data_IF_865400682909
#
_entry.id   IF_865400682909
#
_cell.length_a   1.000
_cell.length_b   1.000
_cell.length_c   1.000
_cell.angle_alpha   90.00
_cell.angle_beta   90.00
_cell.angle_gamma   90.00
#
_symmetry.space_group_name_H-M   'P 1'
#
loop_
_entity.id
_entity.type
_entity.pdbx_description
1 polymer ?
#
# COMPACT_ATOMS: atom_id res chain seq x y z
N UNK A 1 10.21 4.05 -30.02
CA UNK A 1 9.83 3.55 -28.96
C UNK A 1 11.08 3.56 -27.81
N UNK A 2 11.90 4.24 -27.58
CA UNK A 2 12.88 4.54 -27.02
C UNK A 2 13.06 3.43 -25.49
N UNK A 3 13.05 2.39 -25.32
CA UNK A 3 13.61 1.99 -24.23
C UNK A 3 13.65 2.28 -23.05
N UNK A 4 12.96 2.62 -22.14
CA UNK A 4 13.38 3.15 -21.28
C UNK A 4 15.09 2.57 -19.97
N UNK A 5 15.98 3.04 -20.25
CA UNK A 5 17.04 2.46 -19.21
C UNK A 5 16.81 2.56 -17.70
N UNK A 6 16.61 1.20 -17.36
CA UNK A 6 16.42 1.03 -15.57
C UNK A 6 17.14 2.36 -14.99
N UNK A 7 16.72 2.33 -14.01
CA UNK A 7 17.19 3.63 -12.88
C UNK A 7 18.25 3.00 -12.25
N UNK A 8 19.67 4.00 -12.97
CA UNK A 8 20.86 3.80 -12.11
C UNK A 8 20.72 3.88 -11.12
N UNK A 9 21.78 2.98 -10.52
CA UNK A 9 21.67 2.50 -8.79
C UNK A 9 22.17 3.72 -7.93
N UNK A 10 22.60 4.73 -8.19
CA UNK A 10 23.00 6.23 -7.80
C UNK A 10 21.20 6.88 -7.15
N UNK A 11 20.29 6.65 -8.17
CA UNK A 11 19.56 7.16 -8.08
C UNK A 11 18.13 6.63 -7.18
N UNK A 12 18.68 5.20 -7.03
CA UNK A 12 17.56 4.75 -6.05
C UNK A 12 17.64 4.71 -4.40
N UNK A 13 16.69 4.90 -4.01
CA UNK A 13 16.52 5.22 -2.71
C UNK A 13 16.50 3.49 -1.71
N UNK A 14 17.16 3.02 -1.59
CA UNK A 14 16.76 1.59 -0.83
C UNK A 14 16.37 1.54 0.52
N UNK A 15 16.54 2.52 1.15
CA UNK A 15 16.09 2.32 2.55
C UNK A 15 14.35 2.71 1.75
N UNK A 16 13.87 3.04 1.17
CA UNK A 16 12.38 3.05 1.24
C UNK A 16 12.21 1.53 0.05
N UNK A 17 12.58 1.14 -0.68
CA UNK A 17 12.39 -0.05 -1.33
C UNK A 17 12.36 -1.39 -0.03
N UNK A 18 13.71 -1.06 0.94
CA UNK A 18 13.53 -1.90 2.26
C UNK A 18 12.49 -1.74 2.62
N UNK A 19 12.07 -0.86 3.48
CA UNK A 19 10.64 -0.68 4.60
C UNK A 19 9.46 -0.93 3.59
N UNK A 20 9.42 -0.90 2.14
CA UNK A 20 7.78 -1.35 1.57
C UNK A 20 7.84 -3.09 1.54
N UNK A 21 9.60 -3.85 1.20
CA UNK A 21 9.55 -5.02 1.70
C UNK A 21 8.98 -5.35 2.69
N UNK A 22 9.59 -4.70 3.94
CA UNK A 22 8.81 -4.79 5.74
C UNK A 22 7.91 -4.67 5.77
N UNK A 23 7.52 -4.00 5.34
CA UNK A 23 5.74 -3.57 5.06
C UNK A 23 4.43 -4.20 4.45
N UNK A 24 5.17 -5.05 3.19
CA UNK A 24 4.55 -6.34 2.51
C UNK A 24 4.71 -7.62 2.96
N UNK A 25 5.86 -8.03 4.18
CA UNK A 25 5.70 -8.50 4.68
C UNK A 25 4.58 -8.49 5.98
N UNK A 26 4.87 -8.00 6.41
CA UNK A 26 3.68 -7.26 7.72
C UNK A 26 2.49 -7.49 7.53
N UNK A 27 1.91 -6.49 5.70
CA UNK A 27 0.74 -6.93 5.71
C UNK A 27 0.81 -8.36 5.14
N UNK A 28 1.41 -9.44 5.11
CA UNK A 28 1.00 -10.73 4.39
C UNK A 28 0.51 -11.32 5.65
N UNK A 29 1.63 -11.34 7.15
CA UNK A 29 1.50 -11.83 7.90
C UNK A 29 -0.57 -11.25 9.01
N UNK A 30 -0.36 -10.17 8.67
CA UNK A 30 -1.80 -9.74 8.85
C UNK A 30 -2.79 -10.39 8.17
N UNK A 31 -2.47 -10.94 6.66
CA UNK A 31 -3.61 -11.58 6.12
C UNK A 31 -3.61 -12.97 6.42
N UNK A 32 -2.94 -13.56 7.02
CA UNK A 32 -2.53 -15.31 7.15
C UNK A 32 -3.84 -15.62 7.35
N UNK A 33 -4.55 -15.01 8.61
CA UNK A 33 -6.10 -15.22 8.92
C UNK A 33 -6.94 -15.73 8.04
N UNK A 34 -7.12 -14.53 7.11
CA UNK A 34 -8.15 -14.47 5.95
C UNK A 34 -8.10 -15.09 5.03
N UNK A 35 -6.81 -15.83 4.91
CA UNK A 35 -6.11 -16.84 3.72
C UNK A 35 -6.40 -18.59 4.18
N UNK A 36 -6.38 -18.78 5.64
CA UNK A 36 -6.55 -19.87 6.24
C UNK A 36 -8.14 -20.21 6.87
N UNK A 37 -8.40 -19.19 7.25
CA UNK A 37 -10.24 -19.11 8.35
C UNK A 37 -10.88 -18.95 7.62
N UNK A 38 -12.15 -18.96 8.50
CA UNK A 38 -13.30 -18.75 7.91
C UNK A 38 -13.59 -16.96 7.82
N UNK A 39 -13.99 -16.15 7.00
CA UNK A 39 -13.81 -14.61 6.96
C UNK A 39 -14.43 -13.74 8.41
N UNK A 40 -15.31 -14.52 9.10
CA UNK A 40 -15.65 -14.19 10.59
C UNK A 40 -14.71 -13.89 11.66
N UNK A 41 -13.60 -14.54 11.26
CA UNK A 41 -12.64 -14.62 12.22
C UNK A 41 -11.72 -13.61 12.35
N UNK A 42 -11.44 -13.12 10.78
CA UNK A 42 -10.86 -11.84 10.92
C UNK A 42 -11.64 -10.30 11.59
N UNK A 43 -12.71 -10.70 12.17
CA UNK A 43 -13.59 -9.47 12.44
C UNK A 43 -14.20 -9.89 13.99
N UNK A 44 -14.05 -11.11 14.44
CA UNK A 44 -14.11 -11.92 15.23
C UNK A 44 -13.30 -13.04 16.03
N UNK A 45 -12.31 -12.64 16.64
CA UNK A 45 -10.78 -13.72 16.59
C UNK A 45 -11.83 -14.96 17.45
N UNK A 46 -12.84 -14.70 17.94
CA UNK A 46 -13.47 -15.89 19.29
C UNK A 46 -15.02 -16.19 18.74
N UNK A 47 -14.91 -16.42 17.27
CA UNK A 47 -16.34 -16.72 16.61
C UNK A 47 -16.21 -18.11 16.58
N UNK A 48 -15.21 -19.03 16.62
CA UNK A 48 -15.20 -20.60 17.09
C UNK A 48 -14.74 -20.78 18.01
N UNK A 49 -14.82 -19.93 19.54
CA UNK A 49 -14.00 -20.06 20.66
C UNK A 49 -13.26 -19.18 21.56
N UNK A 50 -12.42 -19.49 22.63
CA UNK A 50 -11.90 -18.85 23.39
C UNK A 50 -10.84 -19.22 22.45
N UNK A 51 -9.65 -17.72 22.58
CA UNK A 51 -8.27 -17.74 22.71
C UNK A 51 -7.58 -18.33 23.54
N UNK A 52 -6.82 -19.85 23.60
CA UNK A 52 -6.18 -19.95 24.48
C UNK A 52 -4.76 -20.44 24.17
N UNK A 53 -3.85 -20.17 24.94
CA UNK A 53 -2.27 -21.00 24.73
C UNK A 53 -1.85 -20.17 23.76
N UNK A 54 -0.98 -21.00 22.71
CA UNK A 54 -0.53 -20.25 21.92
C UNK A 54 -0.94 -19.34 20.81
N UNK A 55 -2.32 -19.61 20.63
CA UNK A 55 -3.56 -18.88 19.56
C UNK A 55 -3.35 -17.40 20.43
N UNK A 56 -3.88 -17.26 21.14
CA UNK A 56 -4.07 -15.84 22.17
C UNK A 56 -2.67 -15.20 22.11
N UNK A 57 -1.44 -15.66 22.19
CA UNK A 57 -0.39 -15.16 22.14
C UNK A 57 0.34 -14.82 20.68
N UNK A 58 -0.27 -15.67 19.56
CA UNK A 58 0.14 -15.11 18.31
C UNK A 58 -0.41 -14.29 17.91
N UNK A 59 -2.23 -14.23 18.03
CA UNK A 59 -3.27 -12.86 17.68
C UNK A 59 -2.98 -11.85 18.72
N UNK A 60 -2.38 -12.03 19.54
CA UNK A 60 -1.74 -10.79 20.43
C UNK A 60 -1.01 -9.77 19.76
N UNK A 61 0.22 -10.69 19.62
CA UNK A 61 1.18 -10.41 18.93
C UNK A 61 1.13 -10.04 17.38
N UNK A 62 0.30 -10.48 16.48
CA UNK A 62 -0.64 -9.76 15.21
C UNK A 62 -0.93 -8.50 15.58
N UNK A 63 -1.69 -8.50 16.87
CA UNK A 63 -2.60 -7.12 16.86
C UNK A 63 -1.69 -5.82 17.31
N UNK A 64 -0.85 -6.38 18.12
CA UNK A 64 0.08 -5.46 18.23
C UNK A 64 0.98 -4.83 17.35
N UNK A 65 1.97 -5.78 16.57
CA UNK A 65 2.81 -5.52 16.03
C UNK A 65 2.40 -5.26 14.74
N UNK A 66 1.33 -6.18 13.79
CA UNK A 66 1.31 -6.20 12.56
C UNK A 66 -0.07 -5.45 12.25
N UNK A 67 -0.94 -5.26 13.39
CA UNK A 67 -2.40 -5.15 12.29
C UNK A 67 -2.34 -3.48 12.54
N UNK A 68 -3.02 -3.26 11.55
CA UNK A 68 -2.95 -1.58 11.09
C UNK A 68 -1.63 -1.00 11.05
N UNK A 69 -0.96 -1.15 11.39
CA UNK A 69 0.53 -0.45 11.50
C UNK A 69 0.87 -0.72 10.11
N UNK A 70 1.09 -1.87 9.60
CA UNK A 70 2.11 -2.06 7.86
C UNK A 70 1.38 -1.76 7.18
N UNK A 71 0.06 -1.57 7.02
CA UNK A 71 -1.10 -0.91 6.01
C UNK A 71 -0.48 0.81 6.59
N UNK A 72 -0.64 1.10 7.60
CA UNK A 72 -0.29 2.67 7.92
C UNK A 72 1.12 2.89 6.90
N UNK A 73 2.29 2.00 7.59
CA UNK A 73 3.45 2.47 6.77
C UNK A 73 3.65 2.28 5.36
N UNK A 74 2.85 0.95 4.84
CA UNK A 74 2.64 1.37 3.27
C UNK A 74 1.99 2.42 2.61
N UNK A 75 1.24 2.86 3.17
CA UNK A 75 0.15 3.82 2.87
C UNK A 75 1.32 5.10 3.19
N UNK A 76 1.71 5.20 3.89
CA UNK A 76 3.03 6.38 3.45
C UNK A 76 3.94 6.80 2.75
N UNK A 77 4.59 4.87 2.44
CA UNK A 77 5.66 5.07 1.30
C UNK A 77 4.87 4.71 0.21
N UNK A 78 3.40 4.91 -0.16
CA UNK A 78 3.23 4.69 -1.41
C UNK A 78 2.86 5.79 -1.30
N UNK A 79 2.64 6.85 -0.60
CA UNK A 79 2.35 8.19 -0.98
C UNK A 79 3.78 8.77 -1.64
N UNK A 80 4.72 8.83 -0.64
CA UNK A 80 6.50 9.40 -1.24
C UNK A 80 6.55 8.87 -2.39
N UNK A 81 6.40 7.41 -2.55
CA UNK A 81 6.70 7.31 -4.29
C UNK A 81 5.81 7.10 -5.18
N UNK A 82 4.50 7.83 -5.07
CA UNK A 82 3.72 8.87 -5.70
C UNK A 82 4.15 10.35 -6.13
N UNK A 83 4.90 11.13 -5.27
CA UNK A 83 5.54 12.29 -5.11
C UNK A 83 6.86 12.36 -5.83
N UNK A 84 8.01 11.30 -5.62
CA UNK A 84 9.13 10.97 -5.84
C UNK A 84 9.14 10.46 -7.37
N UNK A 85 7.83 9.70 -8.25
CA UNK A 85 7.65 9.10 -9.06
C UNK A 85 7.40 10.55 -10.12
N UNK A 86 6.90 11.42 -9.75
CA UNK A 86 6.13 12.37 -10.47
C UNK A 86 7.10 13.53 -10.67
N UNK A 87 7.94 14.02 -9.22
CA UNK A 87 9.14 14.69 -9.41
C UNK A 87 9.97 14.18 -10.49
N UNK A 88 10.75 12.78 -10.23
CA UNK A 88 11.77 12.21 -11.14
C UNK A 88 10.76 12.68 -13.07
N UNK A 89 9.91 12.52 -13.16
CA UNK A 89 9.43 12.73 -14.26
C UNK A 89 9.38 13.95 -15.23
N UNK A 90 8.95 14.95 -13.90
CA UNK A 90 9.34 16.10 -14.18
C UNK A 90 10.36 16.95 -15.05
N UNK A 91 11.44 16.23 -14.13
CA UNK A 91 12.62 16.66 -14.09
C UNK A 91 13.16 16.20 -15.97
N UNK A 92 12.46 15.08 -16.05
CA UNK A 92 12.52 14.53 -17.71
C UNK A 92 12.26 15.16 -18.61
N UNK A 93 11.23 16.07 -17.87
CA UNK A 93 10.14 17.36 -19.03
C UNK A 93 9.21 16.76 -19.74
N UNK A 94 8.82 15.42 -19.37
CA UNK A 94 7.92 14.80 -19.67
C UNK A 94 6.51 14.79 -18.79
N UNK A 95 5.14 14.26 -19.17
CA UNK A 95 4.09 15.15 -18.48
C UNK A 95 4.00 13.69 -17.21
N UNK A 96 3.96 14.53 -16.42
CA UNK A 96 4.16 13.63 -15.15
C UNK A 96 2.36 13.25 -14.92
N UNK A 97 1.30 14.21 -15.37
CA UNK A 97 -0.27 13.39 -15.28
C UNK A 97 -0.46 12.15 -16.02
N UNK A 98 0.18 11.94 -17.16
CA UNK A 98 0.49 10.91 -18.63
C UNK A 98 1.06 10.14 -17.63
N UNK A 99 2.21 10.06 -17.46
CA UNK A 99 2.82 8.55 -16.73
C UNK A 99 2.01 8.05 -16.03
N UNK A 100 1.68 9.37 -14.64
CA UNK A 100 1.28 8.93 -12.98
C UNK A 100 -0.41 7.83 -13.42
N UNK A 101 -0.82 8.00 -14.19
CA UNK A 101 -2.33 7.99 -14.79
C UNK A 101 -2.16 6.92 -15.31
N UNK A 102 -1.59 6.71 -16.53
CA UNK A 102 -0.96 5.58 -16.93
C UNK A 102 -0.65 4.56 -15.93
N UNK A 103 0.25 4.59 -15.36
CA UNK A 103 0.28 3.24 -13.98
C UNK A 103 -0.12 3.22 -13.21
N UNK A 104 -1.42 4.11 -12.75
CA UNK A 104 -2.19 4.30 -11.79
C UNK A 104 -3.50 2.85 -12.42
N UNK A 105 -3.92 3.19 -13.83
CA UNK A 105 -4.70 2.88 -14.63
C UNK A 105 -4.22 0.88 -14.60
N UNK A 106 -2.85 0.41 -14.94
CA UNK A 106 -2.51 -0.66 -14.90
C UNK A 106 -2.39 -1.22 -13.08
N UNK A 107 -2.48 -0.58 -12.37
CA UNK A 107 -2.34 -1.01 -10.74
C UNK A 107 -4.19 -1.28 -10.65
N UNK A 108 -4.79 -0.28 -10.95
CA UNK A 108 -6.47 -0.09 -11.12
C UNK A 108 -6.62 -1.85 -12.19
N UNK A 109 -6.14 -2.03 -13.03
CA UNK A 109 -6.69 -3.57 -13.91
C UNK A 109 -5.75 -4.27 -12.96
N UNK A 110 -4.78 -4.56 -12.41
CA UNK A 110 -4.50 -5.53 -12.14
C UNK A 110 -5.14 -6.13 -10.33
N UNK A 111 -5.44 -5.19 -9.56
CA UNK A 111 -6.21 -4.75 -8.18
C UNK A 111 -8.03 -5.39 -9.01
N UNK A 112 -8.15 -5.35 -10.09
CA UNK A 112 -9.40 -5.78 -10.46
C UNK A 112 -9.42 -7.20 -10.30
N UNK A 113 -8.56 -7.38 -11.51
CA UNK A 113 -8.26 -8.96 -11.56
C UNK A 113 -7.97 -9.84 -10.21
N UNK A 114 -7.16 -9.33 -9.57
CA UNK A 114 -6.98 -9.44 -7.93
C UNK A 114 -7.75 -9.98 -7.23
N UNK A 115 -8.92 -8.73 -7.44
CA UNK A 115 -10.18 -8.49 -6.23
C UNK A 115 -11.11 -10.03 -6.52
N UNK A 116 -11.37 -9.64 -8.17
CA UNK A 116 -12.57 -10.46 -8.60
C UNK A 116 -11.87 -12.12 -8.76
N UNK A 117 -10.56 -12.45 -9.29
CA UNK A 117 -10.02 -13.85 -9.73
C UNK A 117 -9.59 -14.61 -8.14
N UNK A 118 -8.86 -13.90 -7.61
CA UNK A 118 -7.77 -14.01 -6.38
C UNK A 118 -8.26 -14.71 -5.34
N UNK A 119 -9.14 -12.72 -4.93
CA UNK A 119 -8.86 -12.88 -3.27
C UNK A 119 -9.64 -11.44 -3.12
N UNK A 120 -11.00 -11.29 -2.46
CA UNK A 120 -11.98 -10.09 -2.22
C UNK A 120 -11.21 -9.32 -1.72
N UNK A 121 -10.13 -9.75 -0.36
CA UNK A 121 -10.03 -9.01 0.46
C UNK A 121 -8.42 -7.77 -0.26
N UNK A 122 -8.64 -7.60 -1.47
CA UNK A 122 -7.71 -6.59 -2.34
C UNK A 122 -7.62 -5.43 -1.89
N UNK A 123 -6.34 -4.39 -1.64
CA UNK A 123 -6.25 -3.62 -1.29
C UNK A 123 -5.79 -2.36 -2.65
N UNK A 124 -5.10 -3.36 -3.42
CA UNK A 124 -4.40 -2.04 -4.70
C UNK A 124 -5.69 -1.48 -5.69
N UNK A 125 -6.86 -1.80 -5.57
CA UNK A 125 -8.11 -1.38 -6.18
C UNK A 125 -8.24 0.27 -5.33
N UNK A 126 -8.59 -0.07 -4.05
CA UNK A 126 -8.15 1.08 -2.99
C UNK A 126 -7.08 1.85 -3.08
N UNK A 127 -5.89 1.37 -3.38
CA UNK A 127 -4.55 2.72 -3.46
C UNK A 127 -4.69 3.21 -5.28
N UNK A 128 -5.08 2.38 -6.28
CA UNK A 128 -5.76 2.87 -7.18
C UNK A 128 -6.29 4.34 -7.27
N UNK A 129 -7.78 4.11 -6.06
CA UNK A 129 -8.53 4.92 -6.02
C UNK A 129 -7.77 6.51 -5.72
N UNK A 130 -7.25 5.90 -4.26
CA UNK A 130 -6.66 7.03 -3.44
C UNK A 130 -5.67 7.81 -4.75
N UNK A 131 -4.60 6.48 -5.48
CA UNK A 131 -3.68 7.00 -6.09
C UNK A 131 -4.08 8.66 -6.93
N UNK A 132 -5.77 8.62 -7.81
CA UNK A 132 -6.09 9.64 -8.25
C UNK A 132 -5.99 11.03 -7.33
N UNK A 133 -6.39 11.11 -6.02
CA UNK A 133 -6.58 12.05 -5.04
C UNK A 133 -5.25 12.14 -4.92
N UNK A 134 -4.29 11.74 -4.27
CA UNK A 134 -2.73 12.02 -4.29
C UNK A 134 -1.92 12.64 -5.24
N UNK A 135 -2.48 12.26 -6.22
CA UNK A 135 -1.80 12.70 -7.22
C UNK A 135 -2.13 14.61 -7.31
N UNK A 136 -3.63 15.07 -6.91
CA UNK A 136 -4.09 16.48 -6.97
C UNK A 136 -3.54 17.29 -6.01
N UNK A 137 -3.62 16.65 -4.71
CA UNK A 137 -2.97 17.11 -3.61
C UNK A 137 -1.09 16.97 -3.54
N UNK A 138 -0.35 16.44 -4.45
CA UNK A 138 0.99 16.66 -4.15
C UNK A 138 1.51 17.31 -3.60
N UNK A 139 1.33 18.57 -4.71
CA UNK A 139 1.78 19.90 -4.89
C UNK A 139 1.11 21.06 -3.20
N UNK A 140 0.49 20.37 -2.42
CA UNK A 140 0.10 20.77 -1.45
C UNK A 140 0.87 21.22 -0.36
N UNK A 141 0.52 22.88 0.75
CA UNK A 141 1.31 22.99 1.80
C UNK A 141 1.34 22.02 2.87
N UNK A 142 2.15 21.57 3.12
CA UNK A 142 2.04 20.68 4.80
C UNK A 142 0.89 20.92 5.23
N UNK A 143 0.72 22.51 5.87
CA UNK A 143 -0.60 22.93 6.83
C UNK A 143 -1.73 22.26 6.18
N UNK A 144 -1.68 22.20 4.73
CA UNK A 144 -3.47 22.52 3.58
C UNK A 144 -3.21 20.71 4.02
N UNK A 145 -2.36 20.43 3.45
CA UNK A 145 -2.86 18.55 3.71
C UNK A 145 -3.13 17.90 4.97
N UNK A 146 -2.30 18.68 6.21
CA UNK A 146 -3.11 18.68 7.64
C UNK A 146 -4.51 18.80 8.20
N UNK A 147 -4.64 19.71 7.08
CA UNK A 147 -6.18 20.77 7.36
C UNK A 147 -6.67 19.49 6.65
N UNK A 148 -6.47 19.25 5.52
CA UNK A 148 -7.68 18.22 4.27
C UNK A 148 -7.64 16.47 5.22
N UNK A 149 -6.56 16.24 5.93
CA UNK A 149 -6.61 14.61 7.22
C UNK A 149 -7.40 14.84 7.81
N UNK A 150 -7.61 16.33 8.60
CA UNK A 150 -8.57 16.90 9.43
C UNK A 150 -7.53 16.27 11.20
N UNK A 151 -6.29 16.77 10.57
CA UNK A 151 -5.27 16.58 12.09
C UNK A 151 -5.38 18.20 11.99
#
# INVERSE_FOLDING_TARGET
MSAQTPIAGADRIHQLDVLRGVALLGILVMNMISFGLPGALYFNPVALGPLEGLDRVAFLFSEVFANEKFMGLFSVLFGAGVVLFTDRIRSKGKSEAAWHYRRNGWLLLFGLAHAYLLWNGDILVTYAICSVWLFLFRGGSVRGLLIAAGV
#
